data_IF_994797113485
#
_entry.id   IF_994797113485
#
_cell.length_a   1.000
_cell.length_b   1.000
_cell.length_c   1.000
_cell.angle_alpha   90.00
_cell.angle_beta   90.00
_cell.angle_gamma   90.00
#
_symmetry.space_group_name_H-M   'P 1'
#
loop_
_entity.id
_entity.type
_entity.pdbx_description
1 polymer ?
#
# COMPACT_ATOMS: atom_id res chain seq x y z
N UNK A 1 17.89 -13.06 -4.69
CA UNK A 1 18.11 -12.75 -4.51
C UNK A 1 18.18 -11.96 -4.60
N UNK A 2 17.90 -11.41 -4.84
CA UNK A 2 18.16 -10.65 -4.35
C UNK A 2 18.70 -10.01 -4.03
N UNK A 3 18.38 -10.15 -3.63
CA UNK A 3 18.67 -9.37 -3.32
C UNK A 3 19.08 -8.36 -3.32
N UNK A 4 19.70 -8.78 -3.76
CA UNK A 4 20.49 -8.15 -3.20
C UNK A 4 20.24 -6.82 -3.62
N UNK A 5 20.51 -6.60 -4.51
CA UNK A 5 20.30 -5.84 -5.01
C UNK A 5 20.05 -4.51 -4.19
N UNK A 6 19.86 -4.35 -4.25
CA UNK A 6 19.24 -4.05 -3.71
C UNK A 6 19.43 -2.63 -3.34
N UNK A 7 20.21 -2.04 -4.40
CA UNK A 7 20.36 -0.53 -4.06
C UNK A 7 19.20 -0.24 -4.67
N UNK A 8 19.10 0.90 -4.77
CA UNK A 8 18.05 1.91 -5.47
C UNK A 8 17.08 1.52 -6.22
N UNK A 9 16.66 0.07 -6.46
CA UNK A 9 15.85 -0.46 -7.08
C UNK A 9 14.67 0.17 -7.23
N UNK A 10 13.79 -0.03 -8.20
CA UNK A 10 12.84 0.59 -8.33
C UNK A 10 11.33 -0.39 -8.32
N UNK A 11 10.55 -0.65 -8.01
CA UNK A 11 9.64 -1.72 -8.00
C UNK A 11 8.62 -0.87 -8.49
N UNK A 12 7.09 -1.45 -9.12
CA UNK A 12 5.92 -1.28 -9.17
C UNK A 12 4.96 -2.35 -8.80
N UNK A 13 3.71 -1.59 -8.84
CA UNK A 13 2.74 -2.17 -8.55
C UNK A 13 1.36 -1.88 -8.99
N UNK A 14 0.30 -2.64 -8.73
CA UNK A 14 -1.31 -2.29 -8.89
C UNK A 14 -2.27 -3.15 -8.00
N UNK A 15 -3.00 -2.50 -8.84
CA UNK A 15 -4.37 -3.65 -8.57
C UNK A 15 -4.44 -4.96 -9.71
N UNK A 16 -5.77 -5.33 -9.57
CA UNK A 16 -5.42 -6.58 -9.91
C UNK A 16 -6.49 -6.10 -11.54
N UNK A 17 -7.13 -5.58 -12.19
CA UNK A 17 -7.41 -5.21 -13.16
C UNK A 17 -6.20 -3.92 -13.95
N UNK A 18 -5.30 -3.15 -13.38
CA UNK A 18 -4.21 -2.26 -13.83
C UNK A 18 -5.16 -1.22 -13.86
N UNK A 19 -6.20 -0.80 -13.68
CA UNK A 19 -6.70 0.54 -13.41
C UNK A 19 -6.01 1.71 -12.49
N UNK A 20 -4.81 0.81 -11.42
CA UNK A 20 -4.14 1.64 -10.52
C UNK A 20 -2.65 1.15 -10.94
N UNK A 21 -1.49 1.67 -10.93
CA UNK A 21 -0.30 1.40 -11.03
C UNK A 21 0.20 2.41 -10.14
N UNK A 22 1.72 2.01 -9.65
CA UNK A 22 2.28 3.03 -8.91
C UNK A 22 3.99 2.20 -9.09
N UNK A 23 4.71 3.35 -9.27
CA UNK A 23 6.00 3.02 -8.78
C UNK A 23 6.99 3.68 -6.99
N UNK A 24 7.85 2.87 -6.87
CA UNK A 24 8.53 2.92 -5.62
C UNK A 24 9.90 3.04 -5.90
N UNK A 25 10.29 4.32 -5.14
CA UNK A 25 12.13 4.66 -5.21
C UNK A 25 12.33 4.63 -3.84
N UNK A 26 12.73 3.57 -3.52
CA UNK A 26 13.11 3.46 -2.21
C UNK A 26 12.88 2.66 -2.03
N UNK A 27 13.69 2.06 -0.41
CA UNK A 27 13.22 0.97 0.51
C UNK A 27 12.02 1.13 1.29
N UNK A 28 11.53 0.02 2.00
CA UNK A 28 10.63 0.06 2.72
C UNK A 28 11.14 0.51 4.48
N UNK A 29 10.03 1.53 4.69
CA UNK A 29 10.76 1.04 6.66
C UNK A 29 10.34 0.30 7.32
N UNK A 30 9.24 -0.15 7.42
CA UNK A 30 8.46 -1.30 7.93
C UNK A 30 8.48 -2.25 6.43
N UNK A 31 7.92 -3.60 7.24
CA UNK A 31 7.50 -4.95 6.54
C UNK A 31 6.95 -5.74 7.10
N UNK A 32 6.00 -5.87 7.42
CA UNK A 32 5.25 -6.53 8.53
C UNK A 32 3.66 -7.13 8.04
N UNK A 33 2.56 -7.97 9.16
CA UNK A 33 1.07 -8.22 8.88
C UNK A 33 0.63 -7.60 10.29
N UNK A 34 -0.37 -7.07 9.64
CA UNK A 34 -1.62 -6.97 10.79
C UNK A 34 -2.54 -8.01 10.88
N UNK A 35 -2.75 -8.33 12.09
CA UNK A 35 -4.06 -9.42 12.28
C UNK A 35 -4.94 -8.79 12.99
N UNK A 36 -5.20 -7.02 13.00
CA UNK A 36 -6.40 -6.48 14.04
C UNK A 36 -7.56 -6.32 12.59
N UNK A 37 -9.09 -6.60 13.53
CA UNK A 37 -9.65 -7.18 12.87
C UNK A 37 -9.98 -6.00 11.75
N UNK A 38 -9.70 -5.06 11.48
CA UNK A 38 -9.75 -4.32 10.84
C UNK A 38 -9.33 -4.49 9.21
N UNK A 39 -7.76 -4.88 9.17
CA UNK A 39 -7.34 -5.63 8.55
C UNK A 39 -7.69 -7.15 7.52
N UNK A 40 -7.99 -7.72 8.85
CA UNK A 40 -8.99 -9.00 8.38
C UNK A 40 -10.32 -8.95 7.37
N UNK A 41 -11.24 -7.90 8.06
CA UNK A 41 -12.22 -7.53 7.00
C UNK A 41 -11.92 -6.71 5.98
N UNK A 42 -10.82 -5.76 6.00
CA UNK A 42 -10.96 -4.97 4.53
C UNK A 42 -9.85 -5.79 3.41
N UNK A 43 -9.12 -7.18 3.71
CA UNK A 43 -8.38 -7.88 2.98
C UNK A 43 -9.01 -9.00 2.48
N UNK A 44 -10.21 -9.50 3.60
CA UNK A 44 -10.21 -10.56 3.80
C UNK A 44 -9.71 -12.11 3.63
N UNK A 45 -8.59 -11.82 4.59
CA UNK A 45 -7.73 -12.70 5.08
C UNK A 45 -7.29 -12.77 6.61
N UNK A 46 -6.77 -13.81 6.88
CA UNK A 46 -6.42 -13.61 8.49
C UNK A 46 -5.67 -12.73 8.91
N UNK A 47 -4.77 -11.87 8.03
CA UNK A 47 -5.02 -10.91 8.23
C UNK A 47 -3.59 -10.00 7.56
N UNK A 48 -3.40 -8.67 6.86
CA UNK A 48 -2.96 -7.72 6.03
C UNK A 48 -1.46 -7.64 6.22
N UNK A 49 -1.00 -7.71 4.94
CA UNK A 49 0.54 -7.57 4.72
C UNK A 49 0.95 -5.92 4.08
N UNK A 50 1.68 -5.50 4.69
CA UNK A 50 2.38 -4.51 4.06
C UNK A 50 3.20 -3.62 4.39
N UNK A 51 3.82 -3.33 3.41
CA UNK A 51 5.18 -2.16 3.37
C UNK A 51 5.25 -0.92 3.70
N UNK A 52 5.87 -0.47 4.77
CA UNK A 52 5.60 1.52 5.04
C UNK A 52 6.94 1.86 4.18
N UNK A 53 6.18 2.96 3.49
CA UNK A 53 7.63 3.79 2.80
C UNK A 53 7.21 5.46 3.06
N UNK A 54 8.42 5.98 2.90
CA UNK A 54 8.44 7.53 2.86
C UNK A 54 7.60 7.85 1.42
N UNK A 55 6.42 8.50 1.81
CA UNK A 55 5.32 8.86 0.83
C UNK A 55 5.74 9.14 -0.51
N UNK A 56 7.28 10.14 -0.31
CA UNK A 56 7.82 10.77 -1.28
C UNK A 56 8.31 9.79 -2.32
N UNK A 57 8.84 8.56 -2.05
CA UNK A 57 9.16 7.36 -2.99
C UNK A 57 7.86 7.16 -3.64
N UNK A 58 6.86 6.81 -3.06
CA UNK A 58 5.78 6.24 -3.87
C UNK A 58 5.07 7.35 -4.94
N UNK A 59 5.02 6.76 -6.31
CA UNK A 59 3.82 7.83 -6.92
C UNK A 59 3.47 6.82 -7.53
N UNK A 60 2.20 7.33 -8.21
CA UNK A 60 0.59 6.66 -9.04
C UNK A 60 1.05 7.22 -10.09
N UNK A 61 1.21 5.79 -11.21
CA UNK A 61 1.74 6.24 -12.37
C UNK A 61 0.41 6.06 -13.41
N UNK A 62 -0.41 5.46 -13.02
CA UNK A 62 -2.04 5.66 -13.37
C UNK A 62 -2.55 5.44 -12.66
N UNK A 63 -3.68 6.35 -12.80
CA UNK A 63 -5.18 6.10 -11.86
C UNK A 63 -4.59 6.59 -10.44
N UNK A 64 -5.73 6.72 -9.16
CA UNK A 64 -5.24 6.61 -7.86
C UNK A 64 -6.20 5.88 -7.04
N UNK A 65 -6.04 5.05 -6.11
CA UNK A 65 -6.76 4.61 -5.02
C UNK A 65 -7.98 5.53 -4.62
N UNK A 66 -9.24 5.11 -4.45
CA UNK A 66 -10.37 5.39 -3.75
C UNK A 66 -9.85 5.58 -2.48
N UNK A 67 -10.23 6.26 -1.16
CA UNK A 67 -9.82 6.05 -0.28
C UNK A 67 -11.09 6.09 0.58
N UNK A 68 -10.95 4.92 1.74
CA UNK A 68 -12.32 4.77 2.77
C UNK A 68 -11.44 4.87 4.37
N UNK A 69 -12.63 5.59 4.46
CA UNK A 69 -12.03 6.31 6.05
C UNK A 69 -12.38 4.78 6.95
N UNK A 70 -11.32 4.33 7.14
CA UNK A 70 -12.01 3.40 8.41
C UNK A 70 -11.67 3.54 9.55
N UNK A 71 -11.27 4.43 9.45
CA UNK A 71 -11.21 5.27 11.38
C UNK A 71 -11.03 6.57 11.23
N UNK A 72 -11.30 7.12 12.51
CA UNK A 72 -10.65 8.52 12.20
C UNK A 72 -9.47 8.97 12.44
N UNK A 73 -8.69 7.83 12.50
CA UNK A 73 -7.18 7.94 11.73
C UNK A 73 -6.61 7.32 10.74
N UNK A 74 -7.42 6.60 10.08
CA UNK A 74 -6.60 5.90 8.92
C UNK A 74 -7.50 6.22 7.66
N UNK A 75 -7.00 5.83 7.05
CA UNK A 75 -7.78 5.77 5.22
C UNK A 75 -6.92 4.48 4.93
N UNK A 76 -7.97 3.89 3.87
CA UNK A 76 -7.47 2.46 3.36
C UNK A 76 -8.01 2.77 1.49
N UNK A 77 -6.77 2.42 0.82
CA UNK A 77 -7.09 2.71 -0.61
C UNK A 77 -7.00 1.81 -1.25
N UNK A 78 -8.21 1.20 -2.36
CA UNK A 78 -8.82 0.70 -2.94
C UNK A 78 -8.92 0.84 -4.35
N UNK A 79 -9.26 -0.05 -5.24
CA UNK A 79 -9.17 0.06 -6.63
C UNK A 79 -10.74 0.30 -6.96
N UNK A 80 -10.95 1.91 -7.39
CA UNK A 80 -12.19 1.57 -7.46
C UNK A 80 -13.21 0.56 -8.60
N UNK A 81 -12.47 0.32 -9.19
CA UNK A 81 -12.94 -0.25 -10.46
C UNK A 81 -13.21 -1.83 -10.45
N UNK A 82 -11.99 -2.62 -9.71
CA UNK A 82 -11.43 -3.99 -8.98
C UNK A 82 -11.46 -4.46 -7.63
N UNK A 83 -11.85 -2.98 -6.71
CA UNK A 83 -11.28 -3.45 -5.43
C UNK A 83 -10.47 -3.95 -4.78
N UNK A 84 -9.37 -3.88 -5.06
CA UNK A 84 -8.25 -4.52 -4.83
C UNK A 84 -7.59 -3.45 -3.94
N UNK A 85 -7.05 -4.18 -2.79
CA UNK A 85 -7.28 -3.54 -1.60
C UNK A 85 -5.00 -3.03 -1.85
N UNK A 86 -5.06 -1.38 -1.68
CA UNK A 86 -3.79 -1.28 -1.82
C UNK A 86 -2.98 -0.45 -1.20
N UNK A 87 -3.48 0.17 -0.33
CA UNK A 87 -2.75 1.15 0.63
C UNK A 87 -3.48 1.28 1.90
N UNK A 88 -2.73 1.55 2.96
CA UNK A 88 -3.46 2.10 4.00
C UNK A 88 -2.37 3.60 4.41
N UNK A 89 -2.92 4.60 4.99
CA UNK A 89 -2.35 5.42 5.83
C UNK A 89 -2.90 6.22 7.05
N UNK A 90 -2.02 6.98 7.59
CA UNK A 90 -2.43 7.41 8.32
C UNK A 90 -3.33 9.32 8.38
N UNK A 91 -4.27 9.53 8.39
CA UNK A 91 -4.80 10.68 8.31
C UNK A 91 -3.86 11.98 8.16
N UNK A 92 -2.81 11.83 9.89
CA UNK A 92 -2.75 12.83 10.44
C UNK A 92 -1.28 12.81 10.18
N UNK A 93 -0.69 12.02 9.06
CA UNK A 93 0.53 11.81 8.68
C UNK A 93 0.89 11.51 7.25
N UNK A 94 1.14 12.71 6.89
CA UNK A 94 1.07 12.20 5.07
C UNK A 94 2.53 12.01 4.73
N UNK A 95 3.71 11.64 5.88
CA UNK A 95 4.78 11.26 5.23
C UNK A 95 5.08 10.33 5.20
N UNK A 96 4.19 8.93 5.39
CA UNK A 96 4.52 7.38 5.09
C UNK A 96 3.00 6.96 4.32
N UNK A 97 3.10 6.07 3.92
CA UNK A 97 2.10 5.46 2.85
C UNK A 97 2.55 4.01 3.30
N UNK A 98 1.39 2.80 3.16
CA UNK A 98 1.91 1.81 3.77
C UNK A 98 1.22 0.73 2.36
N UNK A 99 1.76 -0.02 1.78
CA UNK A 99 1.14 -0.82 0.50
C UNK A 99 1.20 -2.15 0.70
N UNK A 100 -0.20 -2.39 -0.07
CA UNK A 100 -0.50 -3.94 0.27
C UNK A 100 0.64 -4.79 -0.54
N UNK A 101 1.04 -5.65 0.12
CA UNK A 101 1.71 -6.46 -0.45
C UNK A 101 1.12 -7.43 -1.27
N UNK A 102 0.46 -7.74 -1.24
CA UNK A 102 -0.51 -8.81 -1.97
C UNK A 102 -1.11 -8.59 -3.85
#
# INVERSE_FOLDING_TARGET
>A
MAKTRAKTKTETGGCLCGAVRYRINGKPKHVGNCHCTMCQKTTGSLYGSFAGFDSKFVRFTKGKPKDYRSSKWAARGFCPKCGSTLTYRLVADATQIFLSLG
#
